data_IF_589196946123
#
_entry.id   IF_589196946123
#
_cell.length_a   1.000
_cell.length_b   1.000
_cell.length_c   1.000
_cell.angle_alpha   90.00
_cell.angle_beta   90.00
_cell.angle_gamma   90.00
#
_symmetry.space_group_name_H-M   'P 1'
#
loop_
_entity.id
_entity.type
_entity.pdbx_description
1 polymer ?
#
# COMPACT_ATOMS: atom_id res chain seq x y z
N UNK A 1 24.92 -10.08 0.74
CA UNK A 1 24.31 -9.73 2.00
C UNK A 1 22.55 -9.58 1.65
N UNK A 2 21.97 -10.39 2.58
CA UNK A 2 20.41 -10.74 2.25
C UNK A 2 19.96 -9.26 2.70
N UNK A 3 19.05 -8.69 1.64
CA UNK A 3 18.53 -7.46 1.77
C UNK A 3 17.54 -7.34 2.59
N UNK A 4 17.60 -6.27 3.43
CA UNK A 4 16.54 -6.10 5.22
C UNK A 4 15.11 -5.93 4.50
N UNK A 5 14.47 -6.92 3.84
CA UNK A 5 12.85 -6.22 3.43
C UNK A 5 11.71 -6.32 4.47
N UNK A 6 11.40 -5.56 4.71
CA UNK A 6 9.94 -5.35 5.87
C UNK A 6 9.29 -6.81 5.27
N UNK A 7 8.87 -7.21 6.26
CA UNK A 7 7.27 -8.11 6.37
C UNK A 7 6.71 -7.07 6.86
N UNK A 8 4.75 -6.87 6.34
CA UNK A 8 4.07 -5.71 6.55
C UNK A 8 2.55 -6.60 6.83
N UNK A 9 1.78 -5.94 7.62
CA UNK A 9 0.64 -6.40 6.84
C UNK A 9 -0.26 -4.96 7.34
N UNK A 10 -1.28 -4.50 6.69
CA UNK A 10 -2.21 -3.34 7.16
C UNK A 10 -2.87 -3.79 8.67
N UNK A 11 -2.57 -2.83 9.36
CA UNK A 11 -3.14 -2.58 10.53
C UNK A 11 -4.12 -1.93 10.72
N UNK A 12 -5.32 -2.89 12.02
CA UNK A 12 -6.25 -2.13 12.11
C UNK A 12 -6.70 -2.11 13.34
N UNK A 13 -7.17 -1.56 14.40
CA UNK A 13 -7.73 -1.42 15.31
C UNK A 13 -8.44 -2.22 15.97
N UNK A 14 -9.07 -3.30 14.55
CA UNK A 14 -9.94 -4.81 15.07
C UNK A 14 -9.37 -5.64 14.81
N UNK A 15 -8.24 -5.60 14.88
CA UNK A 15 -6.94 -6.80 14.96
C UNK A 15 -6.80 -7.04 16.01
N UNK A 16 -6.64 -5.92 17.11
CA UNK A 16 -6.19 -5.65 18.77
C UNK A 16 -7.90 -6.75 19.43
N UNK A 17 -7.21 -7.57 19.61
CA UNK A 17 -8.79 -8.19 20.43
C UNK A 17 -8.46 -7.84 22.34
N UNK A 18 -9.40 -8.16 23.20
CA UNK A 18 -8.98 -7.76 24.87
C UNK A 18 -7.80 -8.05 25.16
N UNK A 19 -7.30 -9.17 24.50
CA UNK A 19 -5.74 -9.67 24.95
C UNK A 19 -4.66 -8.47 25.09
N UNK A 20 -5.19 -7.68 24.13
CA UNK A 20 -4.14 -6.27 24.08
C UNK A 20 -3.16 -6.48 22.55
N UNK A 21 -2.54 -5.49 22.07
CA UNK A 21 -1.30 -5.64 21.26
C UNK A 21 -0.08 -5.99 21.23
N UNK A 22 -0.05 -6.71 22.16
CA UNK A 22 1.54 -7.66 22.39
C UNK A 22 0.63 -9.16 22.25
N UNK A 23 -0.28 -9.40 22.77
CA UNK A 23 -0.96 -11.24 22.56
C UNK A 23 -0.97 -11.13 21.21
N UNK A 24 -1.41 -9.97 20.33
CA UNK A 24 -1.93 -10.32 19.26
C UNK A 24 -0.52 -10.26 17.90
N UNK A 25 0.43 -9.10 17.88
CA UNK A 25 1.79 -8.69 17.51
C UNK A 25 2.47 -10.26 17.71
N UNK A 26 3.03 -10.75 18.92
CA UNK A 26 3.88 -11.73 19.35
C UNK A 26 4.28 -12.44 18.59
N UNK A 27 3.10 -13.39 18.14
CA UNK A 27 3.28 -14.66 17.21
C UNK A 27 3.83 -14.21 15.65
N UNK A 28 3.30 -12.81 15.56
CA UNK A 28 3.45 -12.40 14.07
C UNK A 28 4.66 -12.35 13.94
N UNK A 29 5.48 -11.62 14.56
CA UNK A 29 6.80 -10.85 15.15
C UNK A 29 7.58 -12.81 14.85
N UNK A 30 7.20 -13.78 15.80
CA UNK A 30 8.12 -14.77 15.82
C UNK A 30 7.92 -15.39 14.38
N UNK A 31 6.93 -15.10 13.13
CA UNK A 31 7.14 -16.01 12.02
C UNK A 31 7.80 -14.39 10.87
N UNK A 32 8.32 -13.53 11.44
CA UNK A 32 9.17 -12.31 10.80
C UNK A 32 8.25 -10.90 10.37
N UNK A 33 6.92 -11.06 10.73
CA UNK A 33 6.67 -9.98 10.97
C UNK A 33 7.18 -8.66 11.55
N UNK A 34 7.94 -8.01 11.13
CA UNK A 34 8.54 -6.72 11.78
C UNK A 34 8.30 -4.61 11.34
N UNK A 35 7.27 -4.76 10.33
CA UNK A 35 6.61 -3.71 9.84
C UNK A 35 5.17 -3.29 9.90
N UNK A 36 4.49 -2.63 10.00
CA UNK A 36 2.85 -2.79 10.17
C UNK A 36 2.61 -1.45 8.72
N UNK A 37 1.59 -1.40 7.92
CA UNK A 37 1.23 -0.37 7.26
C UNK A 37 -0.27 0.15 8.35
N UNK A 38 -0.44 1.47 7.76
CA UNK A 38 -1.38 2.09 8.49
C UNK A 38 -2.35 3.42 7.35
N UNK A 39 -3.58 2.82 7.43
CA UNK A 39 -4.51 3.87 6.37
C UNK A 39 -3.86 5.16 6.55
N UNK A 40 -3.58 6.56 6.19
CA UNK A 40 -3.92 7.63 6.67
C UNK A 40 -5.00 8.47 6.17
N UNK A 41 -6.27 7.95 6.46
CA UNK A 41 -7.66 8.44 6.36
C UNK A 41 -8.30 8.64 7.58
N UNK A 42 -8.45 10.01 7.67
CA UNK A 42 -9.09 10.60 9.17
C UNK A 42 -10.15 10.58 8.67
N UNK A 43 -10.55 10.41 8.32
CA UNK A 43 -12.57 10.11 7.29
C UNK A 43 -12.55 8.75 7.69
N UNK A 44 -12.13 7.93 7.61
CA UNK A 44 -12.75 6.72 8.66
C UNK A 44 -12.81 6.55 10.21
N UNK A 45 -13.86 6.23 10.17
CA UNK A 45 -14.87 6.17 11.46
C UNK A 45 -14.03 5.46 12.82
N UNK A 46 -12.90 4.97 12.01
CA UNK A 46 -11.83 4.09 13.03
C UNK A 46 -10.68 4.98 13.24
N UNK A 47 -10.67 6.45 12.63
CA UNK A 47 -9.42 7.16 12.99
C UNK A 47 -9.08 7.29 14.53
N UNK A 48 -10.03 8.14 15.00
CA UNK A 48 -9.79 7.85 17.06
C UNK A 48 -9.22 6.42 17.43
N UNK A 49 -9.13 5.90 16.87
CA UNK A 49 -8.33 4.36 17.22
C UNK A 49 -6.96 4.08 16.56
N UNK A 50 -7.00 4.36 15.61
CA UNK A 50 -5.86 4.02 14.52
C UNK A 50 -4.68 5.36 14.71
N UNK A 51 -5.12 6.61 15.22
CA UNK A 51 -4.08 7.02 15.60
C UNK A 51 -3.16 7.15 16.92
N UNK A 52 -3.53 6.63 17.68
CA UNK A 52 -2.59 6.41 19.20
C UNK A 52 -1.95 5.19 18.25
N UNK A 53 -2.38 3.96 18.00
CA UNK A 53 -2.26 2.74 17.62
C UNK A 53 -0.82 2.76 16.86
N UNK A 54 -0.80 3.98 15.86
CA UNK A 54 0.81 3.93 15.16
C UNK A 54 1.62 4.55 16.20
N UNK A 55 1.36 5.35 17.28
CA UNK A 55 2.11 5.50 18.00
C UNK A 55 2.73 4.29 19.22
N UNK A 56 1.76 3.59 19.59
CA UNK A 56 1.94 1.95 19.88
C UNK A 56 2.85 1.27 19.41
N UNK A 57 2.06 1.00 18.56
CA UNK A 57 3.01 -0.15 17.78
C UNK A 57 4.18 0.08 17.40
N UNK A 58 4.95 1.63 17.36
CA UNK A 58 6.34 1.95 17.53
C UNK A 58 7.05 2.10 18.36
N UNK A 59 6.52 2.32 19.36
CA UNK A 59 7.00 2.28 21.08
C UNK A 59 6.93 0.57 21.33
N UNK A 60 6.28 -0.24 20.75
CA UNK A 60 6.53 -1.62 20.40
C UNK A 60 7.58 -1.90 19.56
N UNK A 61 8.47 -1.16 18.86
CA UNK A 61 9.00 -1.73 18.16
C UNK A 61 9.06 -2.07 16.78
N UNK A 62 7.59 -1.68 16.26
CA UNK A 62 7.43 -2.14 15.12
C UNK A 62 8.25 -0.73 14.33
N UNK A 63 8.44 -1.04 12.95
CA UNK A 63 9.03 -0.38 11.67
C UNK A 63 7.31 0.06 10.88
N UNK A 64 7.42 1.19 10.63
CA UNK A 64 6.36 1.80 9.96
C UNK A 64 5.95 1.88 8.89
N UNK A 65 5.10 2.07 8.30
CA UNK A 65 4.66 2.14 6.77
C UNK A 65 3.32 2.91 6.48
N UNK A 66 2.97 3.75 5.21
CA UNK A 66 1.32 4.28 4.95
C UNK A 66 1.13 4.27 4.13
N UNK A 67 -0.04 3.57 3.94
CA UNK A 67 -1.28 4.43 3.05
C UNK A 67 -1.88 5.62 2.65
N UNK A 68 -1.53 6.43 1.75
CA UNK A 68 -2.14 7.55 1.66
C UNK A 68 -3.80 7.43 1.34
N UNK A 69 -4.96 8.32 2.00
CA UNK A 69 -5.78 8.24 1.70
C UNK A 69 -6.73 8.52 0.26
N UNK A 70 -7.00 7.40 0.09
CA UNK A 70 -7.89 7.58 -1.62
C UNK A 70 -8.88 7.14 -1.79
N UNK A 71 -9.95 7.14 -0.63
CA UNK A 71 -11.26 7.07 -0.67
C UNK A 71 -11.89 8.83 -0.33
N UNK A 72 -13.03 8.97 -0.77
CA UNK A 72 -14.05 10.42 -0.74
C UNK A 72 -13.95 10.75 0.60
N UNK A 73 -13.99 12.50 1.05
CA UNK A 73 -13.17 13.50 -0.40
C UNK A 73 -11.52 13.78 -0.47
N UNK A 74 -10.67 12.12 -0.35
CA UNK A 74 -9.39 12.17 -0.84
C UNK A 74 -9.38 12.15 -2.31
N UNK A 75 -9.09 12.80 -2.79
CA UNK A 75 -9.19 12.96 -4.36
C UNK A 75 -8.06 13.68 -5.06
N UNK A 76 -7.33 12.86 -5.92
CA UNK A 76 -6.27 13.70 -6.48
C UNK A 76 -6.61 14.54 -7.97
N UNK A 77 -7.55 14.42 -8.45
CA UNK A 77 -8.27 14.63 -9.61
C UNK A 77 -8.86 16.46 -9.35
N UNK A 78 -8.10 16.87 -10.26
CA UNK A 78 -7.56 18.81 -9.98
C UNK A 78 -6.58 19.32 -9.47
N UNK A 79 -5.42 18.20 -9.29
CA UNK A 79 -4.79 19.01 -8.74
C UNK A 79 -3.69 19.89 -9.33
N UNK A 80 -3.83 19.34 -11.10
CA UNK A 80 -3.33 20.32 -11.88
C UNK A 80 -3.76 21.88 -12.31
N UNK A 81 -5.23 22.15 -11.79
CA UNK A 81 -6.06 23.25 -11.88
C UNK A 81 -5.98 24.15 -11.01
N UNK A 82 -7.03 25.09 -10.70
CA UNK A 82 -7.36 26.05 -9.49
C UNK A 82 -7.39 25.56 -8.53
N UNK A 83 -7.93 23.45 -8.35
CA UNK A 83 -8.45 23.20 -7.15
C UNK A 83 -7.07 22.45 -6.49
N UNK A 84 -5.67 22.80 -7.10
CA UNK A 84 -4.61 22.00 -6.50
C UNK A 84 -4.82 22.89 -4.94
N UNK A 85 -4.59 23.56 -4.25
CA UNK A 85 -4.68 24.14 -2.96
C UNK A 85 -5.75 23.06 -2.28
N UNK A 86 -7.21 23.27 -2.70
CA UNK A 86 -8.06 22.37 -1.96
C UNK A 86 -7.27 20.85 -1.89
N UNK A 87 -6.67 20.30 -2.44
CA UNK A 87 -6.31 18.68 -2.78
C UNK A 87 -5.08 18.93 -1.62
N UNK A 88 -3.95 19.94 -2.07
CA UNK A 88 -2.86 19.93 -1.02
C UNK A 88 -3.56 20.06 0.39
N UNK A 89 -4.70 21.09 0.19
CA UNK A 89 -5.14 21.00 1.98
C UNK A 89 -5.81 19.71 2.58
N UNK A 90 -6.37 18.38 1.28
CA UNK A 90 -7.06 17.18 1.89
C UNK A 90 -5.69 16.44 2.64
N UNK A 91 -4.65 16.41 1.55
CA UNK A 91 -3.56 15.65 1.68
C UNK A 91 -2.39 15.80 2.57
N UNK A 92 -2.30 16.97 2.70
CA UNK A 92 -1.01 17.29 3.66
C UNK A 92 -1.00 17.05 5.27
N UNK A 93 -2.67 16.56 5.91
CA UNK A 93 -2.18 16.37 7.02
C UNK A 93 -1.67 14.82 7.03
N UNK A 94 -1.88 13.59 6.11
CA UNK A 94 -1.43 12.42 6.17
C UNK A 94 -0.11 12.35 5.81
N UNK A 95 0.44 13.38 5.18
CA UNK A 95 1.61 13.31 4.44
C UNK A 95 2.62 13.80 5.57
N UNK A 96 2.15 14.81 6.06
CA UNK A 96 2.88 15.15 7.66
C UNK A 96 3.06 14.42 8.42
N UNK A 97 1.90 13.72 8.90
CA UNK A 97 2.19 12.75 9.77
C UNK A 97 3.33 11.27 9.36
N UNK A 98 3.13 11.27 8.14
CA UNK A 98 4.73 10.33 6.96
C UNK A 98 5.72 10.84 7.69
N UNK A 99 5.94 12.26 7.36
CA UNK A 99 7.07 13.11 7.82
C UNK A 99 7.71 13.23 9.01
N UNK A 100 6.73 13.64 9.63
CA UNK A 100 7.15 13.48 11.22
C UNK A 100 7.24 11.85 11.86
N UNK A 101 7.24 10.76 11.51
CA UNK A 101 7.81 9.99 11.75
C UNK A 101 9.01 9.48 10.89
N UNK A 102 8.91 10.18 10.02
CA UNK A 102 10.13 9.67 9.06
C UNK A 102 11.29 10.35 9.74
N UNK A 103 10.88 11.86 10.47
CA UNK A 103 11.87 12.50 11.42
C UNK A 103 12.64 12.21 12.78
N UNK A 104 10.99 11.89 13.22
CA UNK A 104 11.33 10.86 14.86
C UNK A 104 12.37 9.43 14.41
N UNK A 105 12.08 8.77 13.49
CA UNK A 105 12.75 7.71 13.22
C UNK A 105 14.17 7.73 12.98
N UNK A 106 14.18 8.71 12.19
CA UNK A 106 15.61 9.25 11.45
C UNK A 106 15.53 8.41 10.07
N UNK A 107 14.58 7.61 9.82
CA UNK A 107 14.91 6.76 8.53
C UNK A 107 13.51 7.06 7.73
N UNK A 108 13.34 7.40 6.04
CA UNK A 108 12.65 7.33 5.35
C UNK A 108 11.42 6.41 5.68
N UNK A 109 9.97 7.14 5.20
CA UNK A 109 9.12 5.89 4.97
C UNK A 109 8.61 5.88 4.23
N UNK A 110 8.11 4.80 3.93
CA UNK A 110 7.83 4.09 2.50
C UNK A 110 5.76 4.71 2.80
N UNK A 111 5.43 5.52 2.07
CA UNK A 111 3.75 5.29 1.74
C UNK A 111 3.10 4.93 0.24
N UNK A 112 1.95 4.32 0.54
CA UNK A 112 2.01 3.74 -1.00
C UNK A 112 0.62 5.02 -1.28
N UNK A 113 0.39 5.11 -2.63
CA UNK A 113 -0.20 6.48 -3.27
C UNK A 113 -0.95 5.86 -4.76
N UNK A 114 -2.12 5.65 -4.45
CA UNK A 114 -2.98 6.07 -5.67
C UNK A 114 -3.39 6.94 -6.24
N UNK A 115 -3.08 6.81 -7.72
CA UNK A 115 -3.36 7.43 -9.32
C UNK A 115 -4.89 8.06 -9.24
N UNK A 116 -4.90 9.22 -9.73
CA UNK A 116 -6.11 10.14 -10.27
C UNK A 116 -7.07 9.43 -10.77
N UNK A 117 -8.28 9.81 -10.32
CA UNK A 117 -9.38 9.10 -10.91
C UNK A 117 -10.72 9.71 -10.87
N UNK A 118 -11.72 9.61 -12.18
CA UNK A 118 -12.81 10.57 -12.45
C UNK A 118 -13.66 9.79 -13.09
N UNK A 119 -15.24 10.19 -12.89
CA UNK A 119 -15.69 9.20 -14.06
C UNK A 119 -16.40 10.68 -15.16
N UNK A 120 -16.04 11.94 -14.82
CA UNK A 120 -16.16 12.65 -16.07
C UNK A 120 -14.91 13.50 -16.45
N UNK A 121 -14.00 13.62 -15.88
CA UNK A 121 -12.74 14.49 -16.19
C UNK A 121 -11.85 13.63 -17.16
N UNK A 122 -11.01 13.86 -18.17
CA UNK A 122 -10.33 12.93 -19.23
C UNK A 122 -9.38 12.41 -18.58
N UNK A 123 -8.54 11.19 -19.33
CA UNK A 123 -7.56 10.54 -18.71
C UNK A 123 -6.23 11.34 -19.07
N UNK A 124 -5.92 12.06 -19.68
CA UNK A 124 -5.37 13.37 -19.93
C UNK A 124 -4.98 14.20 -18.76
N UNK A 125 -6.23 14.85 -18.70
CA UNK A 125 -5.95 15.56 -17.38
C UNK A 125 -5.84 14.42 -15.70
N UNK A 126 -6.46 13.59 -15.83
CA UNK A 126 -5.61 12.77 -14.22
C UNK A 126 -4.24 12.49 -14.47
N UNK A 127 -3.69 12.26 -15.43
CA UNK A 127 -2.38 12.45 -15.67
C UNK A 127 -1.45 13.04 -15.42
N UNK A 128 -2.05 14.05 -15.83
CA UNK A 128 -1.36 15.65 -15.23
C UNK A 128 -1.84 15.76 -14.17
N UNK A 129 -2.86 15.76 -13.33
CA UNK A 129 -3.18 15.45 -12.03
C UNK A 129 -1.94 14.69 -11.08
N UNK A 130 -2.09 13.66 -11.31
CA UNK A 130 -1.26 12.97 -10.99
C UNK A 130 0.22 12.98 -10.93
N UNK A 131 0.50 13.23 -12.36
CA UNK A 131 2.33 13.68 -12.23
C UNK A 131 2.40 15.04 -11.21
N UNK A 132 1.31 16.16 -11.56
CA UNK A 132 1.94 17.74 -10.62
C UNK A 132 1.72 16.69 -8.79
N UNK A 133 0.52 16.22 -8.62
CA UNK A 133 0.95 15.83 -6.79
C UNK A 133 1.77 14.84 -6.70
N UNK A 134 2.49 14.02 -7.31
CA UNK A 134 3.56 13.18 -7.47
C UNK A 134 5.03 14.49 -6.83
N UNK A 135 5.06 15.47 -7.91
CA UNK A 135 6.17 16.29 -8.13
C UNK A 135 6.25 17.28 -6.90
N UNK A 136 5.22 17.47 -6.33
CA UNK A 136 4.84 18.10 -4.91
C UNK A 136 5.04 17.87 -4.29
N UNK A 137 4.20 16.24 -3.95
CA UNK A 137 4.47 15.79 -2.38
C UNK A 137 6.19 15.01 -2.22
N UNK A 138 6.99 14.55 -3.49
CA UNK A 138 8.27 14.54 -3.34
C UNK A 138 8.72 16.04 -3.04
N UNK A 139 8.95 16.99 -3.42
CA UNK A 139 9.23 18.16 -3.01
C UNK A 139 9.04 18.34 -1.56
N UNK A 140 7.70 18.46 -0.96
CA UNK A 140 7.58 19.00 -0.12
C UNK A 140 7.66 18.07 1.71
N UNK A 141 7.91 16.62 0.95
CA UNK A 141 8.29 15.50 2.17
C UNK A 141 9.03 14.73 2.07
N UNK A 142 10.00 15.27 1.60
CA UNK A 142 11.59 14.70 1.22
C UNK A 142 11.55 13.43 2.15
N UNK A 143 11.23 13.52 3.48
CA UNK A 143 11.44 11.66 4.29
C UNK A 143 10.52 10.52 4.04
N UNK A 144 9.84 10.77 2.51
CA UNK A 144 8.97 9.88 2.14
C UNK A 144 9.43 9.25 0.81
N UNK A 145 9.51 7.93 0.77
CA UNK A 145 9.22 7.20 -0.50
C UNK A 145 8.09 6.96 -0.27
N UNK A 146 7.35 7.47 -1.79
CA UNK A 146 6.35 7.18 -2.43
C UNK A 146 6.54 6.23 -3.62
N UNK A 147 6.04 5.00 -3.00
CA UNK A 147 4.98 4.00 -3.96
C UNK A 147 3.77 4.45 -4.54
N UNK A 148 3.84 3.98 -6.08
CA UNK A 148 2.89 4.68 -6.94
C UNK A 148 2.25 3.09 -7.38
N UNK A 149 0.75 3.01 -6.82
CA UNK A 149 0.41 1.50 -6.69
C UNK A 149 -0.61 1.29 -7.97
N UNK A 150 -0.23 0.07 -9.09
CA UNK A 150 -1.35 -0.04 -9.66
C UNK A 150 -2.68 -0.77 -9.24
N UNK A 151 -3.46 -0.34 -9.28
CA UNK A 151 -4.81 0.12 -9.19
C UNK A 151 -5.80 -0.88 -9.66
N UNK A 152 -6.57 -1.56 -8.71
CA UNK A 152 -8.03 -2.18 -9.32
C UNK A 152 -8.39 -1.88 -10.21
N UNK A 153 -8.76 -2.77 -11.31
CA UNK A 153 -9.78 -2.35 -12.90
C UNK A 153 -10.46 -1.41 -12.60
N UNK A 154 -11.28 -0.77 -13.00
CA UNK A 154 -11.92 1.00 -13.40
C UNK A 154 -13.25 0.10 -13.59
N UNK A 155 -14.50 1.01 -12.91
CA UNK A 155 -15.77 0.63 -12.96
C UNK A 155 -16.44 0.83 -14.28
N UNK A 156 -17.42 0.41 -14.48
CA UNK A 156 -17.47 0.92 -16.15
C UNK A 156 -18.31 2.49 -15.86
N UNK A 157 -17.43 3.74 -17.03
CA UNK A 157 -17.26 4.79 -16.69
C UNK A 157 -16.31 5.50 -15.84
N UNK A 158 -15.43 4.61 -14.97
CA UNK A 158 -14.68 5.07 -14.23
C UNK A 158 -13.65 5.56 -15.09
N UNK A 159 -12.38 6.40 -14.83
CA UNK A 159 -10.97 6.39 -15.69
C UNK A 159 -10.11 6.41 -14.41
N UNK A 160 -9.25 5.71 -13.90
CA UNK A 160 -8.05 5.53 -13.09
C UNK A 160 -6.75 5.63 -13.90
N UNK A 161 -6.00 6.48 -13.24
CA UNK A 161 -4.56 6.53 -13.92
C UNK A 161 -4.27 5.66 -12.31
N UNK A 162 -2.91 4.52 -12.97
CA UNK A 162 -2.19 3.25 -12.23
C UNK A 162 -2.80 1.83 -12.85
N UNK A 163 -3.94 1.66 -13.58
CA UNK A 163 -4.79 0.53 -13.93
C UNK A 163 -3.87 -0.61 -14.45
N UNK A 164 -2.83 -0.18 -15.04
CA UNK A 164 -2.01 -0.90 -16.07
C UNK A 164 -0.82 -0.59 -15.78
N UNK A 165 0.21 -1.76 -16.12
CA UNK A 165 1.17 -1.55 -15.65
C UNK A 165 2.46 -0.45 -16.69
N UNK A 166 1.85 -0.53 -17.88
CA UNK A 166 2.34 0.14 -18.94
C UNK A 166 2.69 1.92 -18.17
N UNK A 167 1.06 1.99 -17.43
CA UNK A 167 0.36 3.23 -16.88
C UNK A 167 1.41 3.75 -15.73
N UNK A 168 1.31 2.83 -14.86
CA UNK A 168 2.15 3.15 -13.49
C UNK A 168 3.87 3.27 -14.36
N UNK A 169 4.44 2.15 -14.80
CA UNK A 169 5.76 2.96 -15.51
C UNK A 169 5.67 4.20 -15.99
N UNK A 170 4.93 4.32 -16.86
CA UNK A 170 4.76 5.81 -17.46
C UNK A 170 4.85 6.73 -16.57
N UNK A 171 3.93 7.15 -15.60
CA UNK A 171 4.21 7.89 -14.61
C UNK A 171 5.26 8.25 -13.38
N UNK A 172 6.33 6.71 -13.23
CA UNK A 172 7.03 6.83 -12.21
C UNK A 172 8.59 7.33 -13.47
N UNK A 173 8.56 7.05 -14.45
CA UNK A 173 9.31 7.36 -15.92
C UNK A 173 9.16 8.66 -16.04
N UNK A 174 8.22 9.49 -15.99
CA UNK A 174 7.73 11.06 -16.31
C UNK A 174 7.80 11.58 -15.08
N UNK A 175 7.86 10.98 -13.70
CA UNK A 175 8.39 11.72 -12.58
C UNK A 175 10.05 11.91 -12.69
N UNK A 176 10.16 10.36 -12.50
CA UNK A 176 11.66 10.43 -12.23
C UNK A 176 12.22 10.45 -11.39
N UNK A 177 12.28 10.54 -10.14
CA UNK A 177 12.48 10.73 -8.54
C UNK A 177 12.63 9.79 -7.98
N UNK A 178 14.33 9.91 -7.51
CA UNK A 178 15.04 8.26 -6.74
C UNK A 178 14.02 7.95 -5.64
N UNK A 179 13.21 9.04 -4.91
CA UNK A 179 11.92 8.55 -3.85
C UNK A 179 10.87 8.26 -4.41
N UNK A 180 10.58 7.83 -5.55
CA UNK A 180 9.75 7.41 -6.43
C UNK A 180 9.66 5.99 -7.16
N UNK A 181 8.92 5.42 -6.46
CA UNK A 181 8.68 3.52 -7.61
C UNK A 181 7.22 3.36 -7.55
N UNK A 182 7.51 1.69 -7.86
CA UNK A 182 6.35 1.07 -7.75
C UNK A 182 5.33 0.73 -6.39
N UNK A 183 4.57 0.18 -6.18
CA UNK A 183 3.66 -0.31 -5.05
C UNK A 183 3.24 -1.32 -6.15
N UNK A 184 3.54 -3.05 -6.32
CA UNK A 184 3.45 -3.43 -7.22
C UNK A 184 2.14 -4.52 -6.13
N UNK A 185 0.86 -4.25 -6.62
CA UNK A 185 0.09 -4.77 -6.03
C UNK A 185 -0.60 -6.41 -6.92
N UNK A 186 -0.68 -7.32 -6.02
CA UNK A 186 -0.77 -8.51 -7.22
C UNK A 186 -1.85 -9.04 -7.09
N UNK A 187 -2.91 -8.84 -6.13
CA UNK A 187 -4.19 -9.18 -6.77
C UNK A 187 -4.96 -8.25 -7.87
N UNK A 188 -4.64 -6.64 -7.65
CA UNK A 188 -5.34 -5.67 -8.32
C UNK A 188 -4.40 -6.06 -9.77
N UNK A 189 -3.14 -7.02 -9.93
CA UNK A 189 -2.46 -7.09 -11.08
C UNK A 189 -2.93 -8.16 -11.62
N UNK A 190 -3.67 -8.88 -11.00
CA UNK A 190 -4.00 -10.70 -11.16
C UNK A 190 -5.10 -10.18 -12.08
N UNK A 191 -6.30 -8.96 -11.45
CA UNK A 191 -7.63 -8.88 -12.00
C UNK A 191 -7.71 -8.27 -13.20
N UNK A 192 -6.79 -7.01 -13.95
CA UNK A 192 -5.97 -6.90 -14.88
C UNK A 192 -5.26 -7.32 -15.56
N UNK A 193 -4.40 -7.91 -15.20
CA UNK A 193 -3.48 -8.74 -16.23
C UNK A 193 -3.34 -10.26 -16.43
N UNK A 194 -4.44 -11.21 -15.85
CA UNK A 194 -4.39 -12.49 -15.76
C UNK A 194 -2.97 -13.29 -15.55
N UNK A 195 -2.06 -12.60 -14.04
CA UNK A 195 -0.96 -13.46 -13.92
C UNK A 195 0.57 -13.11 -15.01
N UNK A 196 0.11 -12.37 -15.90
CA UNK A 196 1.02 -12.33 -16.88
C UNK A 196 2.20 -12.13 -16.68
N UNK A 197 3.47 -12.36 -17.35
CA UNK A 197 5.26 -12.29 -16.59
C UNK A 197 5.42 -10.62 -16.89
N UNK A 198 5.83 -10.65 -15.75
CA UNK A 198 6.61 -9.16 -15.49
C UNK A 198 7.94 -9.13 -15.97
N UNK A 199 7.84 -7.55 -17.15
CA UNK A 199 9.23 -7.26 -17.08
C UNK A 199 10.46 -6.78 -16.23
N UNK A 200 11.30 -7.05 -16.83
CA UNK A 200 12.69 -6.22 -15.70
C UNK A 200 12.56 -4.56 -15.16
N UNK A 201 11.71 -4.26 -16.57
CA UNK A 201 11.92 -2.37 -16.24
C UNK A 201 10.98 -2.18 -15.11
N UNK A 202 9.38 -3.28 -15.16
CA UNK A 202 9.09 -3.11 -14.06
C UNK A 202 9.32 -3.47 -12.44
N UNK A 203 10.10 -4.70 -12.20
CA UNK A 203 11.06 -5.25 -11.25
C UNK A 203 11.97 -4.32 -10.31
N UNK A 204 12.60 -3.69 -11.22
CA UNK A 204 13.80 -2.15 -11.39
C UNK A 204 12.85 -1.25 -10.54
N UNK A 205 11.46 -0.50 -10.58
CA UNK A 205 11.21 0.05 -10.10
C UNK A 205 10.27 -0.10 -8.83
N UNK A 206 9.93 -1.77 -8.44
CA UNK A 206 9.31 -2.10 -7.22
C UNK A 206 9.38 -1.74 -6.30
N UNK A 207 9.00 -0.69 -5.18
CA UNK A 207 9.81 -0.20 -3.86
C UNK A 207 8.81 -0.87 -2.72
N UNK A 208 7.43 -1.37 -3.25
CA UNK A 208 6.52 -1.88 -1.92
C UNK A 208 5.62 -3.02 -3.21
N UNK A 209 5.37 -3.90 -2.15
CA UNK A 209 4.34 -4.95 -2.38
C UNK A 209 2.90 -5.08 -2.24
N UNK A 210 1.85 -4.84 -2.42
CA UNK A 210 0.78 -5.73 -1.58
C UNK A 210 0.39 -7.06 -2.21
N UNK A 211 0.45 -7.69 -1.43
CA UNK A 211 0.23 -9.22 -1.39
C UNK A 211 -1.29 -9.56 -0.59
N UNK A 212 -2.29 -10.45 -1.59
CA UNK A 212 -3.45 -10.81 -1.09
C UNK A 212 -4.12 -11.78 -1.97
N UNK A 213 -4.72 -12.24 -1.66
CA UNK A 213 -5.67 -13.21 -2.45
C UNK A 213 -6.68 -12.26 -2.90
N UNK A 214 -7.27 -13.43 -3.96
CA UNK A 214 -8.59 -12.82 -4.69
C UNK A 214 -9.55 -14.38 -4.86
N UNK A 215 -11.40 -14.32 -4.28
CA UNK A 215 -11.52 -15.26 -4.18
C UNK A 215 -12.25 -15.84 -5.20
N UNK A 216 -13.03 -16.90 -5.65
CA UNK A 216 -13.71 -17.36 -6.69
C UNK A 216 -14.64 -16.12 -7.66
N UNK A 217 -14.97 -15.42 -6.83
CA UNK A 217 -15.87 -14.26 -7.86
C UNK A 217 -15.22 -13.08 -7.62
N UNK A 218 -14.14 -13.11 -8.03
CA UNK A 218 -12.87 -11.65 -7.85
C UNK A 218 -12.95 -10.64 -7.04
N UNK A 219 -13.59 -11.07 -5.53
CA UNK A 219 -13.36 -10.40 -4.52
C UNK A 219 -12.14 -10.75 -3.66
N UNK A 220 -11.23 -9.16 -3.88
CA UNK A 220 -10.09 -9.36 -3.47
C UNK A 220 -9.57 -8.79 -1.80
N UNK A 221 -8.41 -8.82 -1.77
CA UNK A 221 -8.01 -8.16 -0.52
C UNK A 221 -8.29 -9.71 0.80
N UNK A 222 -8.23 -10.67 0.31
CA UNK A 222 -8.25 -12.10 1.15
C UNK A 222 -7.04 -12.35 1.47
N UNK A 223 -6.76 -13.05 2.97
CA UNK A 223 -5.25 -13.68 3.02
C UNK A 223 -5.62 -14.63 1.93
N UNK A 224 -3.77 -15.06 1.99
CA UNK A 224 -3.64 -16.08 1.25
C UNK A 224 -4.12 -17.70 1.40
N UNK A 225 -5.19 -18.00 1.02
CA UNK A 225 -6.08 -19.25 1.44
C UNK A 225 -6.69 -19.68 0.10
N UNK A 226 -6.62 -18.25 -0.86
CA UNK A 226 -7.12 -19.19 -2.33
C UNK A 226 -6.85 -20.15 -3.16
N UNK A 227 -5.66 -19.33 -3.40
CA UNK A 227 -4.30 -19.49 -3.79
C UNK A 227 -4.63 -19.44 -5.53
N UNK A 228 -5.41 -18.44 -5.79
CA UNK A 228 -6.04 -17.96 -7.21
C UNK A 228 -4.90 -16.72 -7.42
N UNK A 229 -4.40 -15.87 -6.81
CA UNK A 229 -3.01 -15.19 -7.39
C UNK A 229 -1.96 -15.74 -7.29
N UNK A 230 -0.89 -15.87 -8.82
CA UNK A 230 0.06 -16.95 -8.54
C UNK A 230 1.41 -16.21 -7.74
N UNK A 231 1.21 -15.93 -6.51
CA UNK A 231 2.57 -15.47 -5.91
C UNK A 231 3.46 -16.32 -5.41
N UNK A 232 3.43 -18.09 -5.43
CA UNK A 232 4.27 -19.14 -5.73
C UNK A 232 5.64 -18.19 -6.92
N UNK A 233 4.79 -17.56 -7.65
CA UNK A 233 5.83 -17.25 -8.65
C UNK A 233 6.46 -16.01 -8.77
N UNK A 234 5.38 -14.81 -8.24
CA UNK A 234 5.86 -13.30 -8.24
C UNK A 234 6.52 -13.41 -7.19
N UNK A 235 6.25 -13.55 -5.97
CA UNK A 235 7.23 -13.56 -4.99
C UNK A 235 8.86 -13.99 -5.09
N UNK A 236 9.26 -15.16 -5.85
CA UNK A 236 10.37 -15.24 -5.78
C UNK A 236 11.41 -13.61 -6.79
N UNK A 237 10.47 -13.25 -7.85
CA UNK A 237 11.34 -12.20 -8.77
C UNK A 237 11.31 -11.38 -7.66
N UNK A 238 10.68 -11.05 -6.95
CA UNK A 238 10.87 -9.73 -5.89
C UNK A 238 12.86 -9.84 -5.11
N UNK A 239 13.51 -11.13 -5.14
CA UNK A 239 14.67 -11.33 -4.79
C UNK A 239 15.79 -10.85 -6.07
N UNK A 240 15.07 -9.84 -7.27
CA UNK A 240 15.83 -9.10 -7.84
C UNK A 240 15.13 -7.70 -8.33
N UNK A 241 14.38 -7.54 -7.18
CA UNK A 241 13.71 -5.71 -7.17
C UNK A 241 14.77 -5.12 -6.07
N UNK A 242 15.91 -4.59 -6.67
CA UNK A 242 17.27 -4.05 -6.02
C UNK A 242 16.64 -2.79 -5.12
N UNK A 243 15.32 -2.19 -5.45
CA UNK A 243 14.54 -1.14 -4.77
C UNK A 243 13.10 -1.76 -3.66
N UNK A 244 13.29 -2.49 -3.30
CA UNK A 244 11.99 -3.11 -2.59
C UNK A 244 12.51 -3.16 -0.96
N UNK A 245 11.73 -2.38 -0.37
CA UNK A 245 11.36 -2.11 0.79
C UNK A 245 10.29 -2.82 1.92
N UNK A 246 9.45 -3.25 1.68
CA UNK A 246 8.57 -3.36 1.83
C UNK A 246 8.07 -4.80 1.35
N UNK A 247 7.07 -5.91 1.81
CA UNK A 247 6.35 -6.39 1.67
C UNK A 247 4.62 -6.52 1.98
N UNK A 248 3.57 -6.10 1.86
CA UNK A 248 2.70 -6.02 2.80
C UNK A 248 1.57 -6.83 2.31
N UNK A 249 0.84 -7.79 3.51
CA UNK A 249 -0.21 -8.17 3.48
C UNK A 249 -1.17 -7.56 3.90
N UNK A 250 -1.93 -6.91 2.26
CA UNK A 250 -3.39 -6.41 2.73
C UNK A 250 -4.66 -6.40 2.40
N UNK A 251 -5.28 -6.07 3.43
CA UNK A 251 -6.05 -7.05 3.67
C UNK A 251 -7.56 -6.18 3.91
N UNK A 252 -9.18 -6.49 3.79
CA UNK A 252 -9.91 -5.66 3.83
C UNK A 252 -10.81 -6.61 5.02
N UNK A 253 -10.70 -5.78 6.13
CA UNK A 253 -11.08 -6.17 7.58
C UNK A 253 -12.73 -6.35 7.04
N UNK A 254 -13.50 -5.60 6.48
CA UNK A 254 -14.93 -6.13 6.35
C UNK A 254 -15.11 -7.22 6.12
N UNK A 255 -14.16 -8.28 5.33
CA UNK A 255 -14.43 -9.39 4.90
C UNK A 255 -13.89 -10.67 5.97
N UNK A 256 -13.88 -10.17 7.33
CA UNK A 256 -13.60 -10.93 8.31
C UNK A 256 -14.20 -10.85 9.34
N UNK A 257 -15.67 -10.13 9.02
CA UNK A 257 -16.19 -9.76 10.11
C UNK A 257 -17.08 -10.72 10.76
N UNK A 258 -17.28 -12.09 10.43
CA UNK A 258 -17.62 -13.50 10.69
C UNK A 258 -16.33 -14.40 10.83
N UNK A 259 -14.89 -13.94 11.35
CA UNK A 259 -14.07 -14.66 11.54
C UNK A 259 -13.60 -14.80 13.48
N UNK A 260 -13.21 -15.72 13.65
CA UNK A 260 -13.00 -15.29 15.32
C UNK A 260 -11.42 -14.55 15.25
N UNK A 261 -10.88 -13.84 16.10
CA UNK A 261 -9.55 -13.36 16.70
C UNK A 261 -8.48 -14.64 16.10
N UNK A 262 -8.78 -15.45 17.08
CA UNK A 262 -7.71 -16.98 16.44
C UNK A 262 -7.34 -17.24 14.73
N UNK A 263 -9.39 -16.98 14.15
CA UNK A 263 -8.61 -17.72 12.92
C UNK A 263 -8.52 -16.31 12.43
N UNK A 264 -8.40 -14.70 12.16
CA UNK A 264 -7.77 -14.47 11.83
C UNK A 264 -6.26 -14.10 12.10
N UNK A 265 -5.61 -14.19 13.52
CA UNK A 265 -3.95 -14.50 13.65
C UNK A 265 -3.72 -15.27 13.02
N UNK A 266 -4.06 -16.89 12.52
CA UNK A 266 -3.93 -17.79 12.22
C UNK A 266 -3.54 -17.88 10.52
N UNK A 267 -4.87 -17.02 10.04
CA UNK A 267 -4.96 -16.78 8.94
C UNK A 267 -3.36 -15.74 8.70
N UNK A 268 -3.21 -14.74 9.10
CA UNK A 268 -2.04 -13.66 9.11
C UNK A 268 -0.86 -14.30 9.33
N UNK A 269 -1.04 -15.29 10.84
CA UNK A 269 0.71 -16.18 10.21
C UNK A 269 0.91 -16.88 9.43
N UNK A 270 0.03 -17.90 8.50
CA UNK A 270 0.25 -18.33 7.23
C UNK A 270 0.79 -17.69 6.63
N UNK A 271 0.01 -16.03 6.40
CA UNK A 271 0.35 -16.00 4.87
C UNK A 271 1.67 -14.57 4.80
N UNK A 272 1.98 -14.31 6.11
CA UNK A 272 3.50 -14.04 6.77
C UNK A 272 4.30 -14.91 6.24
N UNK A 273 3.97 -15.96 6.75
CA UNK A 273 5.14 -16.79 6.26
C UNK A 273 5.53 -17.56 4.81
N UNK A 274 4.24 -17.42 4.54
CA UNK A 274 4.18 -17.41 2.62
C UNK A 274 5.09 -16.08 1.97
N UNK A 275 4.79 -14.99 2.39
CA UNK A 275 5.67 -13.93 1.91
C UNK A 275 7.45 -14.16 2.35
N UNK A 276 7.45 -14.42 3.67
CA UNK A 276 8.98 -14.30 4.35
C UNK A 276 9.69 -15.67 3.49
N UNK A 277 9.27 -16.58 3.13
CA UNK A 277 9.63 -17.93 2.38
C UNK A 277 9.94 -17.16 0.68
N UNK A 278 8.45 -16.55 0.07
CA UNK A 278 8.62 -16.29 -1.07
C UNK A 278 10.01 -15.47 -1.45
N UNK A 279 10.27 -14.43 -0.74
CA UNK A 279 11.08 -13.06 -1.04
C UNK A 279 12.47 -14.07 -0.17
#
# INVERSE_FOLDING_TARGET
MSKDIGISFNMNPRWVGEEGLDAFLNPLRQVGLDTLEFELDRFLPEWPQMEPLIGECADAGMKLCFHAPYRSPNRIEGFSNERRAEVQAMFRPALAIAQGWAEKLGTPINMVVHGARSTAAQRETLREDTLQFLKWALHDFPGIYFAFENNHPAKPGEIKIGETRADVLDVVNNVHHPNLGICWDFGHDFLSAGGKAVSADWLAQVIHVHVHDVDRQNVDHYPLVFNNVPYSTWLPLLRSADRLRVATLELKGGLMMGWSQDRIQAALIDSVRVIKVGI
#
